data_IF_818326840130
#
_entry.id   IF_818326840130
#
_cell.length_a   1.000
_cell.length_b   1.000
_cell.length_c   1.000
_cell.angle_alpha   90.00
_cell.angle_beta   90.00
_cell.angle_gamma   90.00
#
_symmetry.space_group_name_H-M   'P 1'
#
loop_
_entity.id
_entity.type
_entity.pdbx_description
1 polymer ?
#
# COMPACT_ATOMS: atom_id res chain seq x y z
N UNK A 1 -81.67 -15.02 -10.54
CA UNK A 1 -80.82 -15.85 -10.10
C UNK A 1 -79.57 -16.41 -11.10
N UNK A 2 -78.44 -15.32 -10.85
CA UNK A 2 -77.81 -15.23 -9.54
C UNK A 2 -76.96 -14.21 -9.69
N UNK A 3 -76.79 -13.18 -8.99
CA UNK A 3 -75.80 -12.19 -9.26
C UNK A 3 -74.21 -12.42 -9.21
N UNK A 4 -73.34 -11.43 -9.82
CA UNK A 4 -71.87 -11.72 -10.21
C UNK A 4 -71.37 -10.94 -8.41
N UNK A 5 -69.92 -11.20 -8.14
CA UNK A 5 -69.29 -10.67 -7.52
C UNK A 5 -68.06 -10.52 -7.83
N UNK A 6 -67.70 -9.62 -8.33
CA UNK A 6 -65.94 -8.89 -8.67
C UNK A 6 -65.03 -8.73 -7.50
N UNK A 7 -64.33 -9.87 -6.69
CA UNK A 7 -63.70 -9.09 -5.96
C UNK A 7 -62.30 -8.62 -6.18
N UNK A 8 -62.61 -6.93 -6.36
CA UNK A 8 -61.11 -6.10 -6.63
C UNK A 8 -60.36 -6.02 -5.39
N UNK A 9 -59.18 -6.66 -5.43
CA UNK A 9 -58.11 -6.87 -4.66
C UNK A 9 -57.23 -6.04 -4.76
N UNK A 10 -57.50 -5.07 -3.69
CA UNK A 10 -56.10 -3.38 -3.54
C UNK A 10 -55.34 -4.09 -3.28
N UNK A 11 -53.98 -4.08 -4.68
CA UNK A 11 -52.94 -3.91 -4.10
C UNK A 11 -52.41 -2.68 -3.89
N UNK A 12 -51.85 -2.51 -2.32
CA UNK A 12 -51.40 -1.41 -1.41
C UNK A 12 -49.99 -1.68 -2.28
N UNK A 13 -49.48 -1.06 -3.05
CA UNK A 13 -48.05 -0.30 -3.25
C UNK A 13 -47.25 0.22 -2.23
N UNK A 14 -46.61 -0.61 -1.16
CA UNK A 14 -46.22 0.29 -0.26
C UNK A 14 -44.22 1.23 -0.87
N UNK A 15 -44.53 2.46 -0.73
CA UNK A 15 -43.56 3.01 -1.46
C UNK A 15 -42.43 3.37 -0.89
N UNK A 16 -41.52 1.98 -0.25
CA UNK A 16 -40.20 2.61 0.76
C UNK A 16 -39.37 3.42 0.33
N UNK A 17 -39.27 4.20 0.71
CA UNK A 17 -38.46 5.16 0.41
C UNK A 17 -36.92 4.88 1.04
N UNK A 18 -36.34 4.79 0.19
CA UNK A 18 -34.81 4.40 0.57
C UNK A 18 -34.24 5.09 0.55
N UNK A 19 -33.76 6.09 1.90
CA UNK A 19 -33.04 6.96 2.16
C UNK A 19 -31.67 6.19 1.77
N UNK A 20 -30.97 6.65 0.67
CA UNK A 20 -29.38 6.76 0.40
C UNK A 20 -28.67 7.70 1.48
N UNK A 21 -27.89 7.66 2.37
CA UNK A 21 -27.23 7.74 2.52
C UNK A 21 -25.89 8.20 2.04
N UNK A 22 -25.09 8.74 1.70
CA UNK A 22 -24.07 9.38 0.67
C UNK A 22 -23.23 8.70 1.68
N UNK A 23 -22.35 7.58 1.41
CA UNK A 23 -21.08 6.67 1.80
C UNK A 23 -20.21 8.18 1.60
N UNK A 24 -19.91 8.35 3.07
CA UNK A 24 -18.39 9.39 3.39
C UNK A 24 -17.49 8.38 3.37
N UNK A 25 -16.82 8.57 2.09
CA UNK A 25 -15.26 7.85 1.93
C UNK A 25 -14.31 8.98 2.58
N UNK A 26 -13.93 8.78 3.92
CA UNK A 26 -13.15 8.66 4.64
C UNK A 26 -11.32 8.03 3.74
N UNK A 27 -10.48 8.79 3.35
CA UNK A 27 -9.46 8.49 2.64
C UNK A 27 -8.61 7.86 4.22
N UNK A 28 -7.50 6.74 3.56
CA UNK A 28 -7.25 6.29 4.86
C UNK A 28 -5.35 6.73 4.36
N UNK A 29 -4.67 6.56 5.69
CA UNK A 29 -3.62 7.46 5.41
C UNK A 29 -2.62 6.20 5.80
N UNK A 30 -1.25 5.95 5.13
CA UNK A 30 -0.49 5.53 5.96
C UNK A 30 1.14 6.18 6.19
N UNK A 31 1.49 6.40 7.50
CA UNK A 31 2.82 6.95 7.37
C UNK A 31 3.65 5.93 7.53
N UNK A 32 5.06 6.20 6.62
CA UNK A 32 6.25 5.25 6.81
C UNK A 32 7.47 6.14 6.96
N UNK A 33 8.01 5.28 7.51
CA UNK A 33 9.53 5.43 8.01
C UNK A 33 10.10 4.95 7.54
N UNK A 34 11.14 5.39 6.57
CA UNK A 34 12.42 4.65 5.88
C UNK A 34 13.84 5.09 6.42
N UNK A 35 14.63 3.72 7.16
CA UNK A 35 15.51 3.71 7.57
C UNK A 35 16.65 3.51 7.27
N UNK A 36 17.63 4.23 6.61
CA UNK A 36 19.20 3.88 5.94
C UNK A 36 20.37 4.02 6.66
N UNK A 37 20.91 2.76 6.64
CA UNK A 37 21.94 2.56 7.16
C UNK A 37 23.54 2.25 6.55
N UNK A 38 24.56 3.12 5.86
CA UNK A 38 25.33 2.91 5.46
C UNK A 38 26.55 2.28 6.31
N UNK A 39 26.77 1.10 6.53
CA UNK A 39 27.35 0.22 7.32
C UNK A 39 28.56 0.66 7.04
N UNK A 40 29.38 1.29 6.18
CA UNK A 40 30.69 1.39 5.65
C UNK A 40 31.23 2.54 6.47
N UNK A 41 30.45 3.69 6.14
CA UNK A 41 30.50 4.90 6.57
C UNK A 41 30.17 4.86 7.81
N UNK A 42 29.26 4.33 8.50
CA UNK A 42 28.31 4.38 10.13
C UNK A 42 27.75 5.53 9.81
N UNK A 43 27.14 5.58 9.01
CA UNK A 43 25.98 6.88 8.69
C UNK A 43 24.55 6.44 8.88
N UNK A 44 23.47 7.85 9.01
CA UNK A 44 22.60 7.07 8.89
C UNK A 44 21.21 7.92 8.87
N UNK A 45 20.17 7.99 7.63
CA UNK A 45 19.98 8.75 6.89
C UNK A 45 18.10 8.21 7.01
N UNK A 46 17.32 8.93 7.20
CA UNK A 46 15.85 8.73 7.68
C UNK A 46 14.86 9.53 6.63
N UNK A 47 13.93 8.63 5.93
CA UNK A 47 13.27 9.02 5.19
C UNK A 47 11.72 9.01 5.50
N UNK A 48 10.99 10.31 5.68
CA UNK A 48 9.48 9.73 5.93
C UNK A 48 8.31 9.98 4.96
N UNK A 49 7.73 9.31 4.56
CA UNK A 49 6.46 9.46 3.86
C UNK A 49 4.84 9.08 3.93
N UNK A 50 3.93 9.85 3.87
CA UNK A 50 2.57 9.89 3.67
C UNK A 50 2.13 9.21 2.57
N UNK A 51 1.49 8.06 2.56
CA UNK A 51 1.01 7.63 1.60
C UNK A 51 -0.84 7.71 1.99
N UNK A 52 -1.41 8.02 0.78
CA UNK A 52 -2.94 8.68 1.01
C UNK A 52 -4.25 7.96 0.03
N UNK A 53 -5.00 6.98 0.66
CA UNK A 53 -5.39 5.70 -0.21
C UNK A 53 -6.91 6.38 -0.09
N UNK A 54 -7.34 6.31 -1.56
CA UNK A 54 -8.82 6.45 -1.48
C UNK A 54 -9.37 5.20 -1.21
N UNK A 55 -10.60 4.58 -0.69
CA UNK A 55 -11.23 3.16 -0.95
C UNK A 55 -11.29 2.54 -2.12
N UNK A 56 -10.37 1.36 -2.16
CA UNK A 56 -10.28 0.52 -3.36
C UNK A 56 -9.06 0.82 -4.39
N UNK A 57 -8.32 2.00 -3.70
CA UNK A 57 -7.48 2.51 -4.32
C UNK A 57 -6.08 1.35 -4.24
N UNK A 58 -4.98 1.31 -5.96
CA UNK A 58 -3.96 0.45 -6.12
C UNK A 58 -2.98 1.09 -5.15
N UNK A 59 -1.92 0.39 -5.25
CA UNK A 59 -0.55 0.22 -4.38
C UNK A 59 0.31 1.78 -5.01
N UNK A 60 0.33 2.40 -4.07
CA UNK A 60 1.32 3.68 -3.99
C UNK A 60 2.81 3.39 -4.00
N UNK A 61 3.66 3.82 -4.23
CA UNK A 61 5.24 3.73 -4.46
C UNK A 61 5.79 5.18 -4.17
N UNK A 62 7.14 4.92 -3.41
CA UNK A 62 7.83 5.96 -3.04
C UNK A 62 9.03 5.54 -3.38
N UNK A 63 9.71 6.44 -4.80
CA UNK A 63 10.71 6.11 -5.02
C UNK A 63 12.23 7.00 -4.30
N UNK A 64 13.04 6.44 -3.76
CA UNK A 64 14.28 7.21 -3.52
C UNK A 64 15.82 6.30 -3.62
N UNK A 65 16.57 7.16 -3.68
CA UNK A 65 17.89 7.11 -3.87
C UNK A 65 18.69 6.74 -2.82
N UNK A 66 19.47 5.44 -2.76
CA UNK A 66 20.85 5.73 -1.97
C UNK A 66 21.52 6.68 -1.72
N UNK A 67 21.68 7.52 -0.46
CA UNK A 67 23.02 7.97 -0.81
C UNK A 67 24.58 7.79 -0.77
N UNK A 68 25.48 7.92 -1.87
CA UNK A 68 26.16 7.86 -1.73
C UNK A 68 27.15 6.22 -2.97
N UNK A 69 25.52 6.06 -3.05
CA UNK A 69 25.56 4.44 -4.01
C UNK A 69 24.54 5.13 -5.47
N UNK A 70 24.96 4.21 -6.51
CA UNK A 70 24.35 3.81 -7.80
C UNK A 70 23.25 3.19 -7.77
N UNK A 71 22.29 2.89 -6.15
CA UNK A 71 21.25 2.16 -6.19
C UNK A 71 19.89 3.34 -5.69
N UNK A 72 19.00 2.73 -6.52
CA UNK A 72 17.79 3.24 -6.39
C UNK A 72 17.10 2.36 -5.70
N UNK A 73 16.23 2.92 -5.04
CA UNK A 73 14.67 1.82 -4.14
C UNK A 73 13.79 2.35 -4.19
N UNK A 74 12.86 1.51 -4.39
CA UNK A 74 11.26 1.47 -4.39
C UNK A 74 10.41 0.98 -3.63
N UNK A 75 9.90 1.75 -2.37
CA UNK A 75 8.91 1.37 -0.93
C UNK A 75 7.44 1.03 -2.05
N UNK A 76 6.79 -0.16 -1.95
CA UNK A 76 5.42 -0.15 -2.48
C UNK A 76 5.02 -0.32 -0.86
N UNK A 77 3.70 0.21 -0.93
CA UNK A 77 2.29 0.17 -0.02
C UNK A 77 1.14 -0.57 -0.62
N UNK A 78 0.08 -1.58 -0.65
CA UNK A 78 -0.67 -2.56 -0.95
C UNK A 78 -1.98 -1.61 -0.16
N UNK A 79 -1.49 -2.20 0.99
CA UNK A 79 -2.49 -1.76 2.26
C UNK A 79 -2.10 -2.01 3.58
N UNK A 80 -2.88 -1.88 4.85
CA UNK A 80 -2.19 -2.18 5.69
C UNK A 80 -2.19 -3.87 6.19
N UNK A 81 -3.52 -4.29 5.52
CA UNK A 81 -3.44 -5.91 5.27
C UNK A 81 -2.94 -6.88 4.64
N UNK A 82 -2.76 -6.04 3.18
CA UNK A 82 -1.96 -6.80 2.14
C UNK A 82 -0.68 -6.43 1.93
N UNK A 83 0.27 -5.71 2.93
CA UNK A 83 1.27 -5.44 3.31
C UNK A 83 2.17 -4.54 2.50
N UNK A 84 3.84 -4.60 2.00
CA UNK A 84 4.54 -3.84 1.75
C UNK A 84 5.51 -4.62 1.00
N UNK A 85 6.23 -3.62 0.43
CA UNK A 85 7.79 -4.23 -1.21
C UNK A 85 8.18 -3.81 -0.95
N UNK A 86 9.99 -3.87 -0.62
CA UNK A 86 10.92 -3.05 -0.70
C UNK A 86 11.83 -3.44 -1.52
N UNK A 87 12.27 -2.61 -2.85
CA UNK A 87 13.25 -3.41 -3.81
C UNK A 87 13.85 -2.29 -3.98
N UNK A 88 15.51 -2.48 -4.58
CA UNK A 88 16.39 -1.75 -5.10
C UNK A 88 17.11 -2.37 -6.27
N UNK A 89 17.47 -1.23 -7.32
CA UNK A 89 17.42 -1.76 -8.60
C UNK A 89 18.96 -0.57 -8.97
N UNK A 90 20.16 -1.74 -9.01
CA UNK A 90 21.30 -0.59 -9.59
C UNK A 90 21.36 0.19 -10.86
N UNK A 91 20.91 1.35 -11.01
CA UNK A 91 20.86 2.41 -11.93
C UNK A 91 21.45 2.12 -13.57
N UNK A 92 22.83 1.32 -12.96
CA UNK A 92 23.32 0.51 -14.52
C UNK A 92 22.67 -0.65 -15.32
N UNK A 93 21.62 -1.05 -14.68
CA UNK A 93 20.94 -2.39 -14.85
C UNK A 93 20.34 -1.80 -16.24
N UNK A 94 20.82 -2.65 -17.52
CA UNK A 94 20.03 -2.77 -18.89
C UNK A 94 18.69 -3.52 -18.65
N UNK A 95 18.62 -4.28 -17.79
CA UNK A 95 17.47 -4.88 -17.95
C UNK A 95 16.25 -4.55 -17.13
N UNK A 96 16.62 -2.88 -16.31
CA UNK A 96 15.66 -2.70 -15.27
C UNK A 96 14.55 -3.91 -13.97
N UNK A 97 15.24 -4.96 -13.99
CA UNK A 97 15.07 -5.64 -12.62
C UNK A 97 15.82 -5.76 -11.28
N UNK A 98 14.65 -5.65 -10.65
CA UNK A 98 15.66 -5.24 -8.98
C UNK A 98 16.31 -6.11 -9.03
N UNK A 99 17.44 -5.60 -8.31
CA UNK A 99 18.63 -6.66 -7.66
C UNK A 99 18.20 -7.05 -6.55
N UNK A 100 17.61 -6.66 -5.77
CA UNK A 100 17.07 -6.84 -4.42
C UNK A 100 16.01 -6.69 -3.70
N UNK A 101 14.75 -7.63 -3.20
CA UNK A 101 13.97 -7.25 -3.19
C UNK A 101 13.77 -8.25 -1.43
N UNK A 102 12.69 -6.98 -0.66
CA UNK A 102 11.92 -7.79 1.03
C UNK A 102 10.43 -7.52 0.52
N UNK A 103 9.88 -8.62 -0.21
CA UNK A 103 8.57 -8.73 -0.48
C UNK A 103 7.59 -9.21 1.16
N UNK A 104 6.92 -8.33 1.71
CA UNK A 104 6.14 -8.66 2.62
C UNK A 104 4.46 -8.99 2.19
N UNK A 105 4.31 -8.84 1.29
CA UNK A 105 2.49 -9.27 0.42
C UNK A 105 2.13 -10.23 1.15
N UNK A 106 0.64 -9.88 1.91
CA UNK A 106 -0.10 -11.37 2.19
C UNK A 106 0.90 -12.05 3.24
N UNK A 107 1.51 -11.12 4.19
CA UNK A 107 1.68 -12.06 5.44
C UNK A 107 0.92 -11.34 6.46
N UNK A 108 0.33 -11.97 7.18
CA UNK A 108 -1.00 -11.24 8.35
C UNK A 108 0.39 -10.48 9.33
N UNK A 109 1.09 -9.39 9.32
CA UNK A 109 1.90 -8.66 9.97
C UNK A 109 1.22 -7.43 9.80
N UNK A 110 0.34 -7.13 10.68
CA UNK A 110 -0.56 -6.05 10.43
C UNK A 110 0.57 -4.42 10.51
N UNK A 111 1.82 -4.85 10.39
CA UNK A 111 3.00 -3.53 11.17
C UNK A 111 3.66 -3.03 9.53
N UNK A 112 3.53 -3.49 8.63
CA UNK A 112 3.96 -3.09 7.23
C UNK A 112 5.08 -2.38 7.39
N UNK A 113 6.07 -4.13 7.62
CA UNK A 113 7.26 -3.36 7.84
C UNK A 113 8.52 -4.60 6.84
N UNK A 114 8.85 -4.05 6.76
CA UNK A 114 10.21 -4.75 5.36
C UNK A 114 12.00 -4.28 6.10
N UNK A 115 12.71 -5.57 5.79
CA UNK A 115 14.14 -5.30 6.34
C UNK A 115 15.30 -5.67 5.19
N UNK A 116 15.69 -4.94 4.69
CA UNK A 116 16.63 -4.99 3.06
C UNK A 116 18.22 -5.51 3.77
N UNK A 117 19.05 -5.89 3.67
CA UNK A 117 20.35 -6.31 3.53
C UNK A 117 21.06 -6.38 2.63
N UNK A 118 21.78 -5.80 2.18
CA UNK A 118 22.80 -6.26 1.01
C UNK A 118 24.06 -5.64 1.25
N UNK A 119 24.93 -6.37 0.15
CA UNK A 119 26.39 -6.07 -0.26
C UNK A 119 26.74 -6.08 -1.73
N UNK A 120 27.09 -5.11 -2.56
CA UNK A 120 27.44 -4.91 -4.08
C UNK A 120 28.79 -4.20 -3.85
N UNK A 121 29.95 -5.29 -4.19
CA UNK A 121 31.16 -4.53 -4.32
C UNK A 121 32.05 -3.86 -2.43
N UNK A 122 32.46 -2.50 -2.65
CA UNK A 122 32.76 -2.08 -1.28
C UNK A 122 31.01 -1.72 -0.67
N UNK A 123 29.87 -1.72 -1.18
CA UNK A 123 28.88 -0.66 -0.62
C UNK A 123 28.41 -1.84 0.34
N UNK A 124 27.82 -1.55 1.30
CA UNK A 124 26.94 -2.78 2.86
C UNK A 124 26.00 -1.34 3.17
N UNK A 125 24.75 -1.71 2.87
CA UNK A 125 23.97 -0.89 3.36
C UNK A 125 22.57 -2.03 4.26
N UNK A 126 22.22 -1.22 5.18
CA UNK A 126 20.65 -1.97 5.77
C UNK A 126 19.49 -0.83 5.60
N UNK A 127 18.72 -1.57 4.81
CA UNK A 127 17.38 -0.51 4.66
C UNK A 127 15.82 -0.71 5.43
N UNK A 128 15.79 -0.73 6.72
CA UNK A 128 14.47 -1.05 7.45
C UNK A 128 13.04 0.22 6.72
N UNK A 129 12.63 -0.40 6.86
CA UNK A 129 10.92 0.44 6.52
C UNK A 129 9.66 -0.06 7.67
N UNK A 130 9.14 1.12 8.09
CA UNK A 130 7.77 0.75 9.05
C UNK A 130 6.67 1.57 8.47
N UNK A 131 5.56 1.36 8.51
CA UNK A 131 4.28 1.91 7.99
C UNK A 131 3.59 1.42 8.68
N UNK A 132 2.74 2.63 9.29
CA UNK A 132 1.14 3.01 9.80
C UNK A 132 0.43 3.78 10.34
#
# INVERSE_FOLDING_TARGET
MTTGLFQCVRRHFVLATVVLWPAVSFADHANCEIVIEDINAATTYSIAHTFIFEKGGFSQRKKFRLPGTDFSCTLAFHDLDSGTMLSCEHDGNPLGEPYFQSDRTGIEDDNGKNHLTFKVGETRVSIKSMCR
#
